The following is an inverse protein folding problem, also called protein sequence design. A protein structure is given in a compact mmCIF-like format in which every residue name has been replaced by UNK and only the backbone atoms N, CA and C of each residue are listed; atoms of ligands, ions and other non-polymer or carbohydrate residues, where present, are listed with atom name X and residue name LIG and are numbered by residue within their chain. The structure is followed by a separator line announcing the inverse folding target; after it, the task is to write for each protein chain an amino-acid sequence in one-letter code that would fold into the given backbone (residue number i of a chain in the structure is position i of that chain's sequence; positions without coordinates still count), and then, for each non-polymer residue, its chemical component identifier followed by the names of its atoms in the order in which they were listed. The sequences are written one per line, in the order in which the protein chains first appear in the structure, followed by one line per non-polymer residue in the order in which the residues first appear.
data_IF_061828147769
#
_entry.id   IF_061828147769
#
_cell.length_a   1.000
_cell.length_b   1.000
_cell.length_c   1.000
_cell.angle_alpha   90.00
_cell.angle_beta   90.00
_cell.angle_gamma   90.00
#
_symmetry.space_group_name_H-M   'P 1'
#
loop_
_entity.id
_entity.type
_entity.pdbx_description
1 polymer ?
#
# COMPACT_ATOMS: atom_id res chain seq x y z
N UNK A 1 22.32 27.98 -18.08
CA UNK A 1 21.32 26.82 -17.40
C UNK A 1 19.78 27.40 -17.15
N UNK A 2 19.23 26.89 -17.77
CA UNK A 2 17.77 27.02 -17.39
C UNK A 2 17.19 26.18 -15.90
N UNK A 3 16.74 27.76 -15.23
CA UNK A 3 15.46 26.90 -14.11
C UNK A 3 14.76 25.94 -14.24
N UNK A 4 14.26 25.46 -15.64
CA UNK A 4 13.73 23.79 -15.82
C UNK A 4 14.20 22.94 -14.89
N UNK A 5 15.83 22.92 -16.09
CA UNK A 5 16.78 21.72 -15.64
C UNK A 5 16.48 21.38 -14.45
N UNK A 6 16.85 22.59 -13.43
CA UNK A 6 17.28 22.20 -11.97
C UNK A 6 15.98 22.26 -11.38
N UNK A 7 14.66 22.32 -11.50
CA UNK A 7 13.55 22.13 -10.61
C UNK A 7 12.76 20.45 -11.10
N UNK A 8 13.60 20.15 -12.27
CA UNK A 8 13.83 18.63 -13.00
C UNK A 8 14.39 17.53 -11.99
N UNK A 9 15.18 17.66 -11.70
CA UNK A 9 16.25 16.89 -11.11
C UNK A 9 15.89 16.97 -9.66
N UNK A 10 15.70 18.33 -8.98
CA UNK A 10 14.76 18.14 -7.91
C UNK A 10 14.01 17.47 -7.20
N UNK A 11 13.03 17.30 -8.37
CA UNK A 11 11.30 16.63 -8.09
C UNK A 11 11.64 15.34 -8.18
N UNK A 12 12.79 14.62 -9.55
CA UNK A 12 12.99 13.40 -9.69
C UNK A 12 14.27 12.65 -8.33
N UNK A 13 15.00 13.62 -7.78
CA UNK A 13 16.07 13.24 -6.60
C UNK A 13 14.74 13.26 -5.36
N UNK A 14 13.75 14.30 -5.40
CA UNK A 14 12.83 13.28 -4.32
C UNK A 14 12.34 12.58 -4.40
N UNK A 15 11.82 11.52 -5.88
CA UNK A 15 11.03 10.28 -6.20
C UNK A 15 12.11 9.71 -6.02
N UNK A 16 13.39 9.26 -6.15
CA UNK A 16 14.31 8.05 -6.59
C UNK A 16 14.88 7.66 -5.09
N UNK A 17 15.08 8.47 -4.24
CA UNK A 17 15.88 7.81 -2.71
C UNK A 17 15.54 8.04 -1.36
N UNK A 18 14.52 6.93 -1.43
CA UNK A 18 14.40 6.48 -0.05
C UNK A 18 12.97 6.29 0.63
N UNK A 19 11.86 6.88 0.42
CA UNK A 19 10.40 6.28 1.10
C UNK A 19 9.82 5.04 1.12
N UNK A 20 10.63 3.62 0.59
CA UNK A 20 10.37 2.73 0.99
C UNK A 20 11.16 1.80 1.54
N UNK A 21 11.89 2.18 2.99
CA UNK A 21 12.91 1.13 3.25
C UNK A 21 11.93 0.42 4.65
N UNK A 22 11.68 -0.89 3.63
CA UNK A 22 10.94 -1.91 4.07
C UNK A 22 9.85 -2.29 4.50
N UNK A 23 8.73 -1.33 4.26
CA UNK A 23 7.30 -1.83 3.79
C UNK A 23 7.64 -3.39 2.97
N UNK A 24 7.05 -4.17 3.85
CA UNK A 24 6.90 -5.46 3.03
C UNK A 24 5.38 -5.84 2.61
N UNK A 25 4.44 -5.16 3.24
CA UNK A 25 2.92 -5.37 3.07
C UNK A 25 2.09 -3.89 3.36
N UNK A 26 0.62 -3.83 2.89
CA UNK A 26 -0.24 -2.98 3.00
C UNK A 26 -0.10 -2.73 4.64
N UNK A 27 0.02 -3.48 5.30
CA UNK A 27 -0.27 -2.92 6.32
C UNK A 27 0.79 -1.64 6.82
N UNK A 28 2.36 -2.15 7.00
CA UNK A 28 3.43 -1.18 7.06
C UNK A 28 3.37 -0.09 6.16
N UNK A 29 2.50 -0.01 4.95
CA UNK A 29 2.80 0.82 3.94
C UNK A 29 1.59 2.24 4.79
N UNK A 30 0.21 1.67 5.03
CA UNK A 30 -0.43 2.40 6.25
C UNK A 30 -0.31 2.63 7.53
N UNK A 31 0.15 1.63 8.30
CA UNK A 31 1.15 2.37 9.64
C UNK A 31 1.95 3.67 9.59
N UNK A 32 3.25 3.39 8.11
CA UNK A 32 3.51 4.75 8.14
C UNK A 32 3.01 6.06 8.22
N UNK A 33 2.05 5.87 8.07
CA UNK A 33 0.48 7.40 7.89
C UNK A 33 -0.08 6.78 9.32
N UNK A 34 -0.44 7.30 10.34
CA UNK A 34 -1.97 6.96 10.97
C UNK A 34 -2.65 7.02 10.69
N UNK A 35 -3.68 5.55 11.03
CA UNK A 35 -4.69 5.60 10.63
C UNK A 35 -5.59 6.59 10.55
N UNK A 36 -5.87 7.86 11.64
CA UNK A 36 -6.39 9.06 11.81
C UNK A 36 -6.10 10.05 10.58
N UNK A 37 -5.21 10.01 10.59
CA UNK A 37 -4.50 10.69 9.29
C UNK A 37 -5.02 10.62 7.81
N UNK A 38 -4.78 9.31 7.57
CA UNK A 38 -5.07 8.65 6.77
C UNK A 38 -6.67 8.83 6.32
N UNK A 39 -7.94 8.70 7.45
CA UNK A 39 -9.37 9.01 7.70
C UNK A 39 -9.19 10.26 7.02
N UNK A 40 -8.50 11.18 8.00
CA UNK A 40 -8.61 12.59 7.14
C UNK A 40 -8.62 12.40 5.88
N UNK A 41 -7.50 12.35 5.47
CA UNK A 41 -6.71 12.24 4.51
C UNK A 41 -7.49 11.94 3.28
N UNK A 42 -8.55 10.65 3.08
CA UNK A 42 -9.00 9.63 2.03
C UNK A 42 -10.42 9.84 2.15
N UNK A 43 -11.17 10.63 3.48
CA UNK A 43 -12.50 10.41 3.45
C UNK A 43 -13.13 9.26 4.40
N UNK A 44 -12.11 8.21 4.24
CA UNK A 44 -12.60 6.97 5.01
C UNK A 44 -12.70 6.66 6.15
N UNK A 45 -13.82 6.09 7.15
CA UNK A 45 -13.77 5.76 8.35
C UNK A 45 -12.66 4.67 8.41
N UNK A 46 -11.73 4.55 9.97
CA UNK A 46 -10.73 4.45 10.42
C UNK A 46 -10.79 2.74 10.18
N UNK A 47 -12.69 2.11 10.22
CA UNK A 47 -12.33 0.81 10.38
C UNK A 47 -12.43 0.21 8.91
N UNK A 48 -13.13 1.16 8.16
CA UNK A 48 -12.62 0.89 6.42
C UNK A 48 -11.16 0.73 6.17
N UNK A 49 -10.50 1.63 6.87
CA UNK A 49 -9.14 1.64 6.17
C UNK A 49 -8.29 0.31 6.30
N UNK A 50 -8.67 -0.18 8.08
CA UNK A 50 -8.43 -1.24 8.47
C UNK A 50 -8.67 -2.57 8.30
N UNK A 51 -9.66 -2.46 8.11
CA UNK A 51 -10.85 -3.76 6.86
C UNK A 51 -9.45 -3.87 5.77
N UNK A 52 -9.77 -2.72 4.97
CA UNK A 52 -9.07 -3.05 3.67
C UNK A 52 -7.38 -3.15 3.78
N UNK A 53 -6.93 -2.90 4.86
CA UNK A 53 -5.52 -3.38 4.98
C UNK A 53 -5.47 -4.88 5.33
N UNK A 54 -5.83 -5.44 6.17
CA UNK A 54 -5.99 -6.74 6.51
C UNK A 54 -6.85 -7.95 5.92
N UNK A 55 -7.70 -7.22 4.48
CA UNK A 55 -8.45 -7.80 2.99
C UNK A 55 -8.22 -7.25 1.85
N UNK A 56 -6.95 -6.95 1.38
CA UNK A 56 -6.44 -6.55 0.08
C UNK A 56 -7.61 -6.44 -0.95
N UNK A 57 -8.40 -7.68 -1.01
CA UNK A 57 -9.63 -8.08 -2.25
C UNK A 57 -10.13 -7.18 -1.85
N UNK A 58 -10.64 -5.86 -0.95
CA UNK A 58 -11.46 -4.94 -0.66
C UNK A 58 -11.26 -3.79 -1.54
N UNK A 59 -9.93 -3.66 -1.59
CA UNK A 59 -9.67 -2.39 -2.16
C UNK A 59 -10.02 -2.02 -3.61
N UNK A 60 -10.73 -1.22 -4.31
CA UNK A 60 -10.86 -0.66 -5.41
C UNK A 60 -9.81 -0.04 -5.65
N UNK A 61 -10.10 0.05 -7.54
CA UNK A 61 -8.56 0.92 -8.10
C UNK A 61 -8.67 2.24 -7.86
N UNK A 62 -10.10 2.73 -7.85
CA UNK A 62 -10.16 4.03 -7.80
C UNK A 62 -9.39 4.91 -6.01
N UNK A 63 -9.45 3.92 -5.15
CA UNK A 63 -9.13 3.97 -3.90
C UNK A 63 -7.42 3.83 -3.75
N UNK A 64 -6.59 3.07 -4.48
CA UNK A 64 -5.27 2.59 -4.78
C UNK A 64 -4.72 4.28 -5.40
N UNK A 65 -5.81 4.81 -6.16
CA UNK A 65 -5.37 5.92 -6.66
C UNK A 65 -5.00 6.81 -5.86
N UNK A 66 -5.90 6.72 -4.87
CA UNK A 66 -6.40 8.23 -3.70
C UNK A 66 -5.10 7.94 -3.16
N UNK A 67 -5.10 6.82 -2.12
CA UNK A 67 -4.07 6.29 -1.45
C UNK A 67 -2.43 6.22 -2.21
N UNK A 68 -2.28 6.34 -3.15
CA UNK A 68 -1.05 6.58 -4.29
C UNK A 68 -0.51 8.31 -4.21
N UNK A 69 -1.87 9.14 -4.34
CA UNK A 69 -1.65 10.36 -4.36
C UNK A 69 -1.13 10.83 -2.66
N UNK A 70 -2.73 10.77 -1.73
CA UNK A 70 -2.04 10.86 -0.21
C UNK A 70 -0.53 10.65 0.27
N UNK A 71 0.10 9.45 -0.13
CA UNK A 71 0.76 8.59 0.30
C UNK A 71 2.13 8.84 -0.16
N UNK A 72 1.94 9.84 -1.19
CA UNK A 72 3.23 10.27 -2.40
C UNK A 72 4.25 8.84 -2.74
N UNK A 73 3.04 7.90 -2.99
CA UNK A 73 3.70 7.02 -3.53
C UNK A 73 3.52 6.36 -5.28
N UNK A 74 3.77 5.45 -5.77
CA UNK A 74 3.28 4.63 -7.20
C UNK A 74 2.09 4.31 -6.77
N UNK A 75 0.83 4.02 -7.70
CA UNK A 75 -0.32 3.49 -8.01
C UNK A 75 0.33 1.84 -8.32
N UNK A 76 1.12 1.60 -8.79
CA UNK A 76 1.85 0.62 -8.90
C UNK A 76 2.18 -0.41 -7.52
N UNK A 77 2.99 0.66 -6.95
CA UNK A 77 3.82 -0.22 -5.64
C UNK A 77 2.29 -0.73 -4.93
N UNK A 78 1.17 0.21 -4.63
CA UNK A 78 -0.01 0.11 -3.77
C UNK A 78 -0.79 -1.43 -4.29
N UNK A 79 -0.61 -1.43 -5.75
CA UNK A 79 -1.40 -2.88 -6.33
C UNK A 79 -0.45 -3.51 -5.85
N UNK A 80 0.71 -3.51 -6.28
CA UNK A 80 1.57 -4.90 -6.24
C UNK A 80 1.98 -5.39 -4.59
N UNK A 81 2.37 -4.35 -3.27
CA UNK A 81 1.71 -5.14 -2.25
C UNK A 81 0.55 -5.80 -2.02
N UNK A 82 -0.66 -5.30 -2.41
CA UNK A 82 -2.12 -5.76 -2.36
C UNK A 82 -2.17 -7.13 -3.07
N UNK A 83 -1.66 -7.63 -4.19
CA UNK A 83 -1.38 -8.94 -4.76
C UNK A 83 -0.80 -9.79 -4.04
N UNK A 84 0.80 -9.33 -3.25
CA UNK A 84 1.41 -10.01 -2.26
C UNK A 84 0.97 -10.14 -1.12
N UNK A 85 0.22 -9.67 -0.75
CA UNK A 85 -0.63 -9.72 0.82
C UNK A 85 -1.73 -11.07 0.51
N UNK A 86 -2.31 -11.04 -0.96
CA UNK A 86 -3.63 -11.49 -1.23
C UNK A 86 -3.07 -13.38 -1.51
N UNK A 87 -1.68 -13.25 -2.30
CA UNK A 87 -1.16 -14.46 -2.27
C UNK A 87 -0.46 -15.31 -1.14
N UNK A 88 -0.38 -14.24 -0.09
CA UNK A 88 -0.32 -14.82 0.80
C UNK A 88 -0.94 -15.29 1.95
N UNK A 89 -1.92 -14.88 1.94
CA UNK A 89 -3.22 -15.58 2.55
C UNK A 89 -4.14 -16.40 1.95
N UNK A 90 -3.90 -16.43 0.33
CA UNK A 90 -4.14 -18.01 -0.30
C UNK A 90 -3.38 -19.05 0.20
N UNK A 91 -2.14 -18.81 0.05
CA UNK A 91 -1.17 -19.80 0.62
C UNK A 91 -0.87 -20.13 2.37
N UNK A 92 -1.58 -19.41 2.83
CA UNK A 92 -1.43 -19.46 4.39
C UNK A 92 -3.31 -20.47 4.44
N UNK A 93 -4.21 -19.86 3.82
CA UNK A 93 -5.32 -21.00 3.46
C UNK A 93 -5.17 -22.27 3.50
N UNK A 94 -4.30 -22.57 1.95
CA UNK A 94 -4.17 -23.84 1.55
C UNK A 94 -3.45 -24.79 2.63
N UNK A 95 -2.20 -24.52 3.13
CA UNK A 95 -1.68 -24.59 3.80
C UNK A 95 -2.77 -25.56 5.47
N UNK A 96 -3.32 -24.55 5.37
CA UNK A 96 -4.45 -25.04 7.17
C UNK A 96 -5.12 -26.26 6.37
N UNK A 97 -5.92 -26.04 5.33
CA UNK A 97 -6.53 -27.14 4.68
C UNK A 97 -6.12 -28.70 4.58
N UNK A 98 -4.21 -28.16 5.03
CA UNK A 98 -3.79 -29.44 4.55
C UNK A 98 -3.15 -29.99 5.97
N UNK A 99 -3.55 -29.21 6.95
CA UNK A 99 -3.21 -29.89 8.42
C UNK A 99 -4.67 -30.66 8.72
N UNK A 100 -5.69 -29.68 8.27
CA UNK A 100 -6.87 -30.13 9.43
C UNK A 100 -7.49 -31.30 8.25
N UNK A 101 -7.08 -32.03 7.16
CA UNK A 101 -7.41 -32.94 6.87
C UNK A 101 -6.19 -34.18 7.02
N UNK A 102 -5.94 -34.87 8.62
CA UNK A 102 -4.84 -35.96 8.63
C UNK A 102 -6.27 -36.96 8.37
N UNK A 103 -5.62 -38.11 7.47
CA UNK A 103 -6.08 -39.58 6.80
C UNK A 103 -6.61 -40.10 8.43
#
# INVERSE_FOLDING_TARGET
MSIGESLLNTVSEGIERGGDKGINNLRQLLEHINATKLSRLTGYHKTTIHKKTTEPQLIKVEEILKLAEKLNVSPERILNLAINEMAAIEADLKNKKREESPL
#
